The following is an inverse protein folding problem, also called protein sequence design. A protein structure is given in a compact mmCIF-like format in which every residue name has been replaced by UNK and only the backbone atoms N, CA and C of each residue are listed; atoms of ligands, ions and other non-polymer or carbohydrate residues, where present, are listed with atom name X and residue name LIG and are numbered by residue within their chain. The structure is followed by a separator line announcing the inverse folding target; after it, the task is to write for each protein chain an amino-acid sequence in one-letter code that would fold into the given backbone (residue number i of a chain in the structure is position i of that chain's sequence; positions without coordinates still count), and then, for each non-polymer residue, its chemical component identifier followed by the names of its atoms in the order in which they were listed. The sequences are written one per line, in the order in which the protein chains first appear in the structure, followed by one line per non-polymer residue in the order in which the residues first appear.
data_IF_446108844738
#
_entry.id   IF_446108844738
#
_cell.length_a   1.000
_cell.length_b   1.000
_cell.length_c   1.000
_cell.angle_alpha   90.00
_cell.angle_beta   90.00
_cell.angle_gamma   90.00
#
_symmetry.space_group_name_H-M   'P 1'
#
loop_
_entity.id
_entity.type
_entity.pdbx_description
1 polymer ?
#
# COMPACT_ATOMS: atom_id res chain seq x y z
N UNK A 1 -18.02 -3.01 -15.42
CA UNK A 1 -17.33 -2.13 -15.49
C UNK A 1 -16.06 -2.69 -14.74
N UNK A 2 -14.63 -3.07 -15.41
CA UNK A 2 -13.36 -3.52 -14.84
C UNK A 2 -12.40 -2.59 -13.89
N UNK A 3 -12.27 -2.57 -12.82
CA UNK A 3 -11.44 -1.83 -12.13
C UNK A 3 -10.37 -1.39 -12.61
N UNK A 4 -9.82 -0.15 -12.61
CA UNK A 4 -8.21 0.22 -12.78
C UNK A 4 -7.29 0.17 -11.58
N UNK A 5 -6.44 -0.81 -11.64
CA UNK A 5 -5.40 -0.61 -10.82
C UNK A 5 -4.06 0.23 -10.98
N UNK A 6 -3.80 1.53 -10.44
CA UNK A 6 -2.76 1.95 -10.18
C UNK A 6 -1.77 2.05 -9.31
N UNK A 7 -0.39 1.57 -8.97
CA UNK A 7 0.19 1.47 -8.06
C UNK A 7 1.40 2.50 -8.11
N UNK A 8 2.12 3.02 -6.96
CA UNK A 8 3.27 3.72 -7.35
C UNK A 8 4.63 3.02 -7.00
N UNK A 9 5.67 2.71 -7.78
CA UNK A 9 7.12 2.67 -8.00
C UNK A 9 7.38 3.54 -7.06
N UNK A 10 8.22 3.70 -5.74
CA UNK A 10 8.86 4.95 -5.31
C UNK A 10 10.01 4.42 -4.01
N UNK A 11 10.72 5.10 -3.88
CA UNK A 11 11.68 5.40 -2.38
C UNK A 11 10.84 5.97 -1.80
N UNK A 12 10.95 6.38 0.21
CA UNK A 12 10.44 7.02 0.68
C UNK A 12 10.83 8.16 0.65
N UNK A 13 9.81 9.44 0.64
CA UNK A 13 10.01 10.61 0.70
C UNK A 13 9.84 11.06 -0.85
N UNK A 14 9.56 10.87 -1.16
CA UNK A 14 9.61 11.46 -2.69
C UNK A 14 8.18 12.13 -3.14
N UNK A 15 7.54 12.79 -2.16
CA UNK A 15 6.26 13.06 -2.54
C UNK A 15 5.31 12.35 -2.74
N UNK A 16 5.19 11.66 -1.85
CA UNK A 16 4.12 10.49 -1.99
C UNK A 16 2.85 11.01 -1.53
N UNK A 17 2.89 12.01 -0.13
CA UNK A 17 1.57 12.46 0.59
C UNK A 17 0.91 13.40 -0.66
N UNK A 18 1.68 14.66 -0.92
CA UNK A 18 1.20 15.42 -2.12
C UNK A 18 0.43 14.69 -3.37
N UNK A 19 1.17 13.59 -3.81
CA UNK A 19 0.54 13.05 -4.88
C UNK A 19 -0.64 12.11 -4.77
N UNK A 20 -0.84 12.04 -3.24
CA UNK A 20 -2.23 11.19 -2.79
C UNK A 20 -3.15 12.16 -2.95
N UNK A 21 -2.83 13.69 -2.12
CA UNK A 21 -3.55 14.72 -2.12
C UNK A 21 -3.76 15.38 -3.68
N UNK A 22 -3.52 15.70 -4.61
CA UNK A 22 -3.42 15.36 -5.75
C UNK A 22 -4.57 14.54 -6.42
N UNK A 23 -4.49 13.37 -6.67
CA UNK A 23 -5.07 12.95 -6.76
C UNK A 23 -6.40 12.76 -6.31
N UNK A 24 -6.68 12.62 -4.97
CA UNK A 24 -8.15 12.67 -4.48
C UNK A 24 -9.10 13.83 -4.87
N UNK A 25 -8.14 15.26 -5.04
CA UNK A 25 -8.53 16.22 -5.30
C UNK A 25 -9.20 16.25 -6.99
N UNK A 26 -8.39 15.54 -7.79
CA UNK A 26 -8.52 16.10 -9.37
C UNK A 26 -9.23 14.85 -9.86
N UNK A 27 -8.92 13.69 -8.96
CA UNK A 27 -9.38 12.23 -9.90
C UNK A 27 -10.81 11.93 -9.22
N UNK A 28 -12.19 11.80 -9.95
CA UNK A 28 -13.11 11.63 -9.32
C UNK A 28 -13.24 10.22 -9.49
N UNK A 29 -14.19 9.38 -8.51
CA UNK A 29 -14.48 7.73 -8.71
C UNK A 29 -12.82 7.26 -8.67
N UNK A 30 -11.96 7.76 -7.44
CA UNK A 30 -11.01 7.20 -7.35
C UNK A 30 -10.68 6.94 -5.98
N UNK A 31 -10.64 5.67 -5.93
CA UNK A 31 -9.86 5.61 -4.12
C UNK A 31 -8.37 5.37 -4.04
N UNK A 32 -7.96 6.72 -3.58
CA UNK A 32 -6.85 7.07 -3.19
C UNK A 32 -6.77 6.79 -2.04
N UNK A 33 -5.38 5.51 -1.80
CA UNK A 33 -5.09 5.13 -0.53
C UNK A 33 -2.85 5.34 -0.34
N UNK A 34 -2.95 6.33 0.96
CA UNK A 34 -1.69 6.34 1.35
C UNK A 34 -1.20 5.82 2.26
N UNK A 35 -0.35 4.67 1.81
CA UNK A 35 0.55 3.60 2.81
C UNK A 35 -0.49 2.83 3.67
N UNK A 36 -1.78 2.34 2.87
CA UNK A 36 -3.08 1.71 3.68
C UNK A 36 -2.32 0.61 3.25
N UNK A 37 -2.88 -0.60 4.85
CA UNK A 37 -3.75 -0.02 6.02
C UNK A 37 -2.88 0.26 7.41
N UNK A 38 -3.39 1.57 7.29
CA UNK A 38 -3.10 2.17 8.73
C UNK A 38 -4.13 1.69 9.61
N UNK A 39 -3.58 1.36 10.26
CA UNK A 39 -4.39 1.93 12.25
C UNK A 39 -4.78 2.97 12.84
N UNK A 40 -5.97 3.12 12.82
CA UNK A 40 -6.41 4.65 13.36
C UNK A 40 -7.27 3.68 14.63
N UNK A 41 -6.60 4.08 15.63
CA UNK A 41 -7.23 3.33 17.18
C UNK A 41 -8.89 4.22 17.17
N UNK A 42 -9.57 3.24 17.71
CA UNK A 42 -10.86 4.41 17.67
C UNK A 42 -11.06 4.31 19.39
N UNK A 43 -10.36 3.04 20.31
CA UNK A 43 -10.21 3.09 21.74
C UNK A 43 -9.36 4.19 21.92
N UNK A 44 -9.78 4.65 23.68
CA UNK A 44 -8.68 5.23 24.34
C UNK A 44 -7.43 4.89 24.88
N UNK A 45 -6.18 5.53 24.92
CA UNK A 45 -4.60 5.03 24.95
C UNK A 45 -4.31 3.58 25.58
N UNK A 46 -5.01 3.08 26.98
CA UNK A 46 -4.61 1.86 26.97
C UNK A 46 -4.92 0.58 26.21
N UNK A 47 -6.35 0.62 26.10
CA UNK A 47 -7.16 -0.39 25.12
C UNK A 47 -6.22 0.15 23.48
N UNK A 48 -5.87 1.13 22.91
CA UNK A 48 -5.48 1.34 21.88
C UNK A 48 -4.32 0.35 21.21
N UNK A 49 -3.28 0.17 22.64
CA UNK A 49 -2.50 -0.82 22.08
C UNK A 49 -2.97 -2.33 21.74
N UNK A 50 -4.05 -2.75 22.99
CA UNK A 50 -4.04 -4.24 22.54
C UNK A 50 -5.18 -3.87 21.09
N UNK A 51 -6.06 -3.01 21.05
CA UNK A 51 -6.77 -3.06 19.79
C UNK A 51 -5.98 -3.07 18.44
N UNK A 52 -4.36 -2.09 18.22
CA UNK A 52 -3.77 -2.21 17.41
C UNK A 52 -2.57 -3.40 17.59
N UNK A 53 -2.14 -4.34 18.33
CA UNK A 53 -1.67 -6.32 18.27
C UNK A 53 -2.86 -6.48 17.59
N UNK A 54 -4.17 -6.52 18.22
CA UNK A 54 -5.07 -7.24 17.39
C UNK A 54 -5.42 -6.98 16.02
N UNK A 55 -5.40 -5.71 15.91
CA UNK A 55 -5.93 -5.13 14.26
C UNK A 55 -4.32 -5.97 13.58
N UNK A 56 -3.31 -5.42 13.91
CA UNK A 56 -2.44 -6.13 12.82
C UNK A 56 -1.94 -7.36 12.79
N UNK A 57 -2.50 -8.13 14.00
CA UNK A 57 -2.38 -9.40 13.68
C UNK A 57 -3.77 -10.56 12.66
N UNK A 58 -4.73 -9.35 12.68
CA UNK A 58 -6.21 -10.34 12.05
C UNK A 58 -6.87 -9.54 11.17
N UNK A 59 -6.60 -7.89 10.80
CA UNK A 59 -7.48 -6.98 10.10
C UNK A 59 -6.34 -6.20 8.86
N UNK A 60 -5.67 -5.80 9.91
CA UNK A 60 -4.70 -4.39 9.05
C UNK A 60 -3.27 -5.05 8.80
N UNK A 61 -3.08 -6.37 8.56
CA UNK A 61 -1.88 -7.34 8.32
C UNK A 61 -0.80 -6.53 8.01
N UNK A 62 0.48 -6.77 8.67
CA UNK A 62 2.12 -6.38 7.91
C UNK A 62 1.91 -6.78 6.60
N UNK A 63 1.36 -8.10 6.12
CA UNK A 63 1.73 -8.48 4.62
C UNK A 63 0.48 -8.05 3.68
N UNK A 64 -0.66 -7.33 4.42
CA UNK A 64 -1.54 -6.09 3.14
C UNK A 64 -0.79 -5.36 2.91
N UNK A 65 0.59 -4.88 3.75
CA UNK A 65 1.07 -3.91 3.25
C UNK A 65 2.30 -4.25 2.40
N UNK A 66 2.88 -5.62 2.61
CA UNK A 66 4.09 -6.06 1.82
C UNK A 66 5.00 -5.76 2.68
N UNK A 67 4.99 -5.97 3.87
CA UNK A 67 6.18 -6.27 5.45
C UNK A 67 5.89 -7.19 5.70
N UNK A 68 6.82 -7.67 6.83
CA UNK A 68 6.82 -8.85 7.32
C UNK A 68 7.28 -10.15 7.19
N UNK A 69 6.16 -10.77 6.29
CA UNK A 69 6.46 -12.48 5.99
C UNK A 69 6.21 -12.00 4.40
N UNK A 70 5.84 -11.39 3.93
CA UNK A 70 5.96 -10.93 2.51
C UNK A 70 7.34 -10.90 2.09
N UNK A 71 8.40 -10.32 3.11
CA UNK A 71 9.59 -9.66 2.64
C UNK A 71 10.38 -10.85 2.31
N UNK A 72 10.43 -11.89 3.90
CA UNK A 72 11.04 -13.44 4.06
C UNK A 72 10.40 -14.32 2.83
N UNK A 73 9.43 -14.11 2.63
CA UNK A 73 8.99 -15.47 1.48
C UNK A 73 9.50 -15.22 -0.18
N UNK A 74 9.07 -13.61 0.25
CA UNK A 74 10.13 -12.79 -1.27
C UNK A 74 11.99 -13.25 -1.61
N UNK A 75 12.45 -13.18 -0.25
CA UNK A 75 13.61 -13.53 -0.40
C UNK A 75 14.25 -15.20 -0.42
N UNK A 76 13.02 -15.82 -0.12
CA UNK A 76 12.76 -17.48 -0.15
C UNK A 76 12.33 -17.79 -1.08
N UNK A 77 11.73 -17.26 -1.95
CA UNK A 77 11.19 -17.19 -3.34
C UNK A 77 10.33 -18.35 -3.49
N UNK A 78 9.73 -18.26 -2.39
CA UNK A 78 8.11 -19.03 -2.24
C UNK A 78 6.42 -18.29 -3.20
N UNK A 79 6.85 -18.27 -4.10
CA UNK A 79 6.24 -17.47 -4.87
C UNK A 79 4.50 -18.07 -4.80
N UNK A 80 4.67 -19.55 -4.14
CA UNK A 80 2.83 -19.97 -3.41
C UNK A 80 2.26 -18.57 -2.64
N UNK A 81 2.89 -18.66 -1.70
CA UNK A 81 2.81 -17.95 -0.41
C UNK A 81 2.64 -15.73 -0.84
N UNK A 82 3.45 -16.01 -1.39
CA UNK A 82 3.12 -14.62 -2.32
C UNK A 82 2.23 -14.67 -2.97
N UNK A 83 1.51 -15.49 -3.86
CA UNK A 83 0.28 -15.20 -4.66
C UNK A 83 -0.36 -15.08 -3.71
N UNK A 84 -0.50 -15.97 -2.53
CA UNK A 84 -1.37 -16.05 -1.34
C UNK A 84 -1.95 -14.51 -0.35
N UNK A 85 -0.74 -13.88 -0.46
CA UNK A 85 -0.68 -12.55 -0.06
C UNK A 85 -1.12 -11.69 -0.75
N UNK A 86 -1.03 -11.81 -1.91
CA UNK A 86 -1.61 -10.82 -3.16
C UNK A 86 -3.16 -11.18 -3.54
N UNK A 87 -3.27 -12.12 -3.33
CA UNK A 87 -4.48 -12.45 -3.42
C UNK A 87 -5.63 -11.85 -2.53
N UNK A 88 -4.69 -11.66 -1.21
CA UNK A 88 -5.93 -11.58 0.26
C UNK A 88 -5.17 -9.77 -0.12
N UNK A 89 -4.30 -8.99 -0.47
CA UNK A 89 -4.58 -7.59 -0.72
C UNK A 89 -5.36 -6.99 -1.78
N UNK A 90 -5.56 -8.19 -2.92
CA UNK A 90 -6.72 -7.77 -4.10
C UNK A 90 -8.40 -7.81 -3.59
N UNK A 91 -8.49 -9.17 -3.13
CA UNK A 91 -9.71 -8.92 -2.29
C UNK A 91 -9.95 -7.73 -1.11
N UNK A 92 -9.17 -7.37 -0.59
CA UNK A 92 -8.68 -6.18 0.42
C UNK A 92 -9.58 -5.01 -0.59
N UNK A 93 -8.39 -4.71 -1.47
CA UNK A 93 -8.78 -3.34 -2.30
C UNK A 93 -10.20 -3.93 -2.97
N UNK A 94 -10.62 -4.76 -3.50
CA UNK A 94 -11.85 -4.69 -4.21
C UNK A 94 -13.41 -4.25 -3.15
N UNK A 95 -12.79 -4.92 -1.92
CA UNK A 95 -13.87 -4.50 -0.79
C UNK A 95 -14.59 -2.90 -1.21
N UNK A 96 -12.61 -2.89 -0.59
CA UNK A 96 -12.66 -0.51 -0.33
C UNK A 96 -13.46 -0.30 -1.72
N UNK A 97 -12.79 -0.45 -2.87
CA UNK A 97 -13.26 0.02 -3.86
C UNK A 97 -15.12 0.21 -4.20
N UNK A 98 -15.40 -1.06 -3.74
CA UNK A 98 -16.63 -1.67 -3.93
C UNK A 98 -17.76 -0.53 -2.67
N UNK A 99 -17.30 -0.39 -1.79
CA UNK A 99 -17.15 0.57 -0.63
C UNK A 99 -17.53 2.01 -1.05
N UNK A 100 -16.65 2.35 -1.52
CA UNK A 100 -16.43 3.70 -1.89
C UNK A 100 -17.25 4.41 -3.39
N UNK A 101 -17.95 3.11 -4.18
CA UNK A 101 -18.48 3.56 -4.87
C UNK A 101 -17.16 3.90 -6.41
N UNK A 102 -15.98 3.46 -6.27
CA UNK A 102 -14.75 4.13 -6.96
C UNK A 102 -14.74 2.75 -8.22
N UNK A 103 -14.09 3.08 -9.57
CA UNK A 103 -13.55 2.54 -10.49
C UNK A 103 -12.24 2.40 -10.67
N UNK A 104 -11.61 3.28 -10.14
CA UNK A 104 -10.04 3.32 -9.83
C UNK A 104 -9.27 3.15 -8.96
N UNK A 105 -8.51 2.26 -8.58
CA UNK A 105 -7.94 1.94 -7.31
C UNK A 105 -6.33 2.51 -7.61
N UNK A 106 -6.11 3.88 -6.58
CA UNK A 106 -4.65 4.37 -6.96
C UNK A 106 -3.78 4.01 -5.48
N UNK A 107 -3.16 2.86 -5.69
CA UNK A 107 -1.71 2.89 -3.86
C UNK A 107 -0.86 3.84 -3.98
N UNK A 108 -0.85 4.69 -3.14
CA UNK A 108 0.64 5.86 -3.08
C UNK A 108 1.23 5.10 -2.05
N UNK A 109 2.36 3.74 -2.09
CA UNK A 109 2.83 3.36 -1.40
C UNK A 109 4.39 3.24 -2.03
N UNK A 110 5.30 2.87 -1.10
CA UNK A 110 6.72 2.39 -1.24
C UNK A 110 6.58 1.07 -0.96
N UNK A 111 5.53 0.34 -0.36
CA UNK A 111 5.63 -1.48 -0.22
C UNK A 111 5.23 -1.84 -1.59
N UNK A 112 4.40 -1.71 -2.39
CA UNK A 112 4.27 -2.53 -3.67
C UNK A 112 5.07 -3.54 -3.79
N UNK A 113 5.99 -2.43 -4.24
CA UNK A 113 7.57 -3.39 -5.08
C UNK A 113 8.54 -3.90 -3.99
N UNK A 114 8.39 -4.15 -2.95
CA UNK A 114 8.84 -5.13 -1.58
C UNK A 114 8.16 -6.72 -1.20
N UNK A 115 7.92 -7.16 -2.94
CA UNK A 115 7.33 -8.95 -2.99
C UNK A 115 6.37 -8.70 -4.09
N UNK A 116 5.13 -7.72 -3.37
CA UNK A 116 3.79 -8.11 -3.93
C UNK A 116 3.61 -7.53 -5.49
N UNK A 117 4.54 -6.85 -5.82
CA UNK A 117 4.48 -6.60 -7.58
C UNK A 117 4.47 -7.20 -8.41
N UNK A 118 5.06 -8.50 -8.59
CA UNK A 118 5.07 -9.98 -9.08
C UNK A 118 3.49 -10.52 -9.15
N UNK A 119 3.00 -10.79 -7.98
CA UNK A 119 2.16 -11.84 -8.15
C UNK A 119 1.07 -11.00 -8.33
N UNK A 120 0.93 -9.71 -7.92
CA UNK A 120 -0.76 -9.04 -8.25
C UNK A 120 -0.34 -8.47 -10.09
N UNK A 121 0.96 -8.41 -10.52
CA UNK A 121 1.14 -7.82 -11.84
C UNK A 121 0.63 -9.19 -12.52
N UNK A 122 0.86 -10.07 -12.50
CA UNK A 122 0.33 -11.74 -12.91
C UNK A 122 -1.38 -11.98 -12.82
N UNK A 123 -1.92 -11.17 -11.18
CA UNK A 123 -3.17 -11.51 -11.38
C UNK A 123 -3.68 -10.42 -11.90
N UNK A 124 -3.04 -9.19 -12.50
CA UNK A 124 -3.77 -7.94 -12.73
C UNK A 124 -2.75 -7.62 -13.64
N UNK A 125 -3.03 -7.77 -15.05
CA UNK A 125 -2.10 -7.76 -15.80
C UNK A 125 -2.24 -6.48 -16.60
N UNK A 126 -3.41 -5.77 -16.67
CA UNK A 126 -3.87 -4.60 -17.01
C UNK A 126 -3.26 -3.00 -16.07
N UNK A 127 -3.02 -3.53 -14.90
CA UNK A 127 -2.17 -2.22 -13.75
C UNK A 127 -1.23 -1.37 -14.38
N UNK A 128 -1.48 -0.13 -14.01
CA UNK A 128 -0.93 0.98 -14.33
C UNK A 128 0.49 1.00 -12.70
N UNK A 129 1.50 1.35 -13.53
CA UNK A 129 2.60 1.73 -12.95
C UNK A 129 2.84 3.63 -12.64
N UNK A 130 2.76 3.91 -11.36
CA UNK A 130 3.68 5.18 -11.34
C UNK A 130 4.38 5.18 -10.55
N UNK A 131 5.72 5.79 -11.54
CA UNK A 131 7.00 6.05 -10.81
C UNK A 131 7.63 7.63 -10.47
N UNK A 132 7.37 7.60 -8.58
CA UNK A 132 7.59 8.55 -8.38
C UNK A 132 8.79 8.73 -7.69
N UNK A 133 9.70 9.89 -8.58
CA UNK A 133 10.66 10.02 -8.58
C UNK A 133 11.49 11.11 -7.71
N UNK A 134 12.49 11.24 -6.46
CA UNK A 134 12.74 12.67 -6.30
C UNK A 134 14.57 12.62 -5.92
N UNK A 135 15.01 13.55 -6.25
CA UNK A 135 16.38 13.79 -5.82
C UNK A 135 16.82 13.03 -5.22
N UNK A 136 17.92 11.90 -5.11
CA UNK A 136 18.58 11.15 -4.13
C UNK A 136 18.87 12.08 -3.32
N UNK A 137 19.88 13.03 -3.42
CA UNK A 137 20.41 13.96 -1.81
C UNK A 137 19.56 14.67 -1.36
N UNK A 138 18.23 15.17 -2.30
CA UNK A 138 17.52 15.97 -1.57
C UNK A 138 16.44 14.55 -0.57
N UNK A 139 16.24 13.33 -1.20
CA UNK A 139 15.44 12.13 -0.39
C UNK A 139 16.57 11.89 1.09
N UNK A 140 17.72 11.95 0.76
CA UNK A 140 18.18 11.85 2.21
C UNK A 140 18.39 12.82 2.87
N UNK A 141 18.88 13.95 2.45
CA UNK A 141 18.58 15.38 3.51
C UNK A 141 17.23 15.54 4.30
N UNK A 142 16.53 15.38 3.54
CA UNK A 142 14.63 14.91 4.06
C UNK A 142 14.39 13.61 5.43
N UNK A 143 14.95 12.78 5.12
CA UNK A 143 15.27 11.90 5.86
C UNK A 143 16.11 12.05 7.35
N UNK A 144 17.30 12.61 6.87
CA UNK A 144 18.07 13.00 8.29
C UNK A 144 17.44 14.23 8.75
N UNK A 145 16.55 15.13 8.42
CA UNK A 145 16.05 16.32 8.99
C UNK A 145 14.94 16.17 9.82
N UNK A 146 14.37 14.84 9.54
CA UNK A 146 13.68 13.97 10.62
C UNK A 146 13.63 13.66 11.65
N UNK A 147 14.83 13.32 11.83
CA UNK A 147 15.49 12.55 13.23
C UNK A 147 14.61 11.06 13.53
N UNK A 148 14.39 10.29 12.26
CA UNK A 148 13.53 8.94 12.41
C UNK A 148 14.78 8.02 12.46
#
# INVERSE_FOLDING_TARGET
MSARYIFTVTAGRSGQNSLADIVRRHVPSCLTLFEEPQIRPWTPRPLAHYERLFRRRFVETHELLGRGKVIETFVAGDEAALEHYARARLAWIDRRLARAGAHIYFDVSKYFVRGLHRPIARLRPGLRLVRLVRDPILNMRSFLNRGK
#
